data_IF_702907092797
#
_entry.id   IF_702907092797
#
_cell.length_a   1.000
_cell.length_b   1.000
_cell.length_c   1.000
_cell.angle_alpha   90.00
_cell.angle_beta   90.00
_cell.angle_gamma   90.00
#
_symmetry.space_group_name_H-M   'P 1'
#
loop_
_entity.id
_entity.type
_entity.pdbx_description
1 polymer ?
#
# COMPACT_ATOMS: atom_id res chain seq x y z
N UNK A 1 -1.16 -40.75 24.65
CA UNK A 1 -1.44 -39.54 25.59
C UNK A 1 -1.30 -38.44 24.21
N UNK A 2 -2.65 -37.72 23.80
CA UNK A 2 -2.90 -36.75 22.94
C UNK A 2 -3.19 -35.22 23.56
N UNK A 3 -2.43 -34.55 23.42
CA UNK A 3 -2.26 -32.91 24.68
C UNK A 3 -3.16 -32.28 23.57
N UNK A 4 -4.16 -31.97 24.28
CA UNK A 4 -5.47 -31.08 23.79
C UNK A 4 -5.21 -29.80 24.22
N UNK A 5 -4.19 -29.13 23.20
CA UNK A 5 -3.85 -27.61 23.61
C UNK A 5 -5.58 -26.58 23.85
N UNK A 6 -5.87 -26.23 25.09
CA UNK A 6 -7.02 -26.16 25.69
C UNK A 6 -6.75 -24.09 25.40
N UNK A 7 -7.58 -23.46 24.35
CA UNK A 7 -7.52 -21.91 23.61
C UNK A 7 -7.99 -21.69 25.09
N UNK A 8 -8.40 -21.12 25.98
CA UNK A 8 -9.04 -20.01 26.29
C UNK A 8 -9.92 -19.61 25.59
N UNK A 9 -10.62 -19.45 24.71
CA UNK A 9 -12.04 -18.73 24.03
C UNK A 9 -13.19 -19.30 24.52
N UNK A 10 -12.91 -18.65 26.28
CA UNK A 10 -14.28 -18.83 27.12
C UNK A 10 -15.93 -18.65 25.87
N UNK A 11 -17.05 -18.84 26.48
CA UNK A 11 -18.22 -18.74 25.75
C UNK A 11 -18.91 -17.49 26.06
N UNK A 12 -18.46 -16.64 24.81
CA UNK A 12 -19.28 -15.49 24.55
C UNK A 12 -20.57 -15.82 24.46
N UNK A 13 -21.76 -16.32 24.69
CA UNK A 13 -23.33 -16.41 24.63
C UNK A 13 -23.43 -14.73 25.21
N UNK A 14 -24.38 -14.15 24.42
CA UNK A 14 -25.02 -13.17 24.62
C UNK A 14 -25.15 -11.95 23.75
N UNK A 15 -26.01 -12.16 22.82
CA UNK A 15 -26.48 -11.29 21.79
C UNK A 15 -26.07 -9.59 21.56
N UNK A 16 -25.34 -9.13 20.90
CA UNK A 16 -24.92 -7.69 19.69
C UNK A 16 -24.15 -8.03 19.03
N UNK A 17 -24.32 -9.46 17.85
CA UNK A 17 -23.06 -9.80 16.80
C UNK A 17 -23.56 -8.12 15.37
N UNK A 18 -24.69 -7.71 15.65
CA UNK A 18 -25.19 -7.39 14.06
C UNK A 18 -24.43 -5.97 14.29
N UNK A 19 -24.23 -5.11 15.56
CA UNK A 19 -23.56 -3.95 15.81
C UNK A 19 -21.94 -4.12 15.17
N UNK A 20 -21.64 -5.26 15.89
CA UNK A 20 -20.03 -5.40 15.73
C UNK A 20 -19.27 -5.48 14.48
N UNK A 21 -20.11 -6.28 13.64
CA UNK A 21 -19.72 -6.60 12.65
C UNK A 21 -20.07 -5.51 11.50
N UNK A 22 -20.85 -4.65 11.42
CA UNK A 22 -21.00 -2.94 11.16
C UNK A 22 -20.09 -2.82 10.85
N UNK A 23 -19.49 -2.30 12.10
CA UNK A 23 -18.75 -1.34 12.81
C UNK A 23 -17.12 -1.96 12.27
N UNK A 24 -17.06 -3.06 12.05
CA UNK A 24 -15.89 -3.55 11.30
C UNK A 24 -16.04 -3.73 9.90
N UNK A 25 -17.43 -3.81 9.67
CA UNK A 25 -17.02 -3.05 8.05
C UNK A 25 -17.24 -1.67 7.85
N UNK A 26 -17.43 -1.05 8.23
CA UNK A 26 -17.47 0.84 7.91
C UNK A 26 -15.69 0.92 8.56
N UNK A 27 -15.31 0.42 9.14
CA UNK A 27 -13.72 0.50 9.84
C UNK A 27 -12.93 0.10 8.81
N UNK A 28 -13.13 -1.43 7.84
CA UNK A 28 -12.73 -1.76 6.64
C UNK A 28 -12.68 -0.80 5.37
N UNK A 29 -14.12 -0.39 5.11
CA UNK A 29 -14.47 0.80 4.23
C UNK A 29 -13.77 2.14 4.26
N UNK A 30 -13.45 2.48 5.31
CA UNK A 30 -13.10 3.88 6.10
C UNK A 30 -11.32 3.41 5.60
N UNK A 31 -10.66 2.22 5.80
CA UNK A 31 -9.24 2.40 5.97
C UNK A 31 -8.73 2.08 4.17
N UNK A 32 -10.01 1.62 3.12
CA UNK A 32 -9.91 1.46 2.30
C UNK A 32 -9.71 2.51 1.37
N UNK A 33 -10.52 3.53 1.96
CA UNK A 33 -10.74 5.02 1.15
C UNK A 33 -9.44 5.63 1.32
N UNK A 34 -8.76 5.99 3.16
CA UNK A 34 -7.88 6.35 3.47
C UNK A 34 -6.47 5.65 2.60
N UNK A 35 -6.70 4.76 2.02
CA UNK A 35 -5.39 4.42 1.46
C UNK A 35 -5.58 4.10 0.18
N UNK A 36 -6.63 4.97 -0.47
CA UNK A 36 -6.28 5.49 -2.37
C UNK A 36 -6.30 7.18 -2.04
N UNK A 37 -6.87 7.45 -0.97
CA UNK A 37 -6.06 8.88 -0.79
C UNK A 37 -4.80 9.41 -0.85
N UNK A 38 -4.70 8.73 0.15
CA UNK A 38 -2.94 8.54 0.45
C UNK A 38 -2.08 8.36 -0.58
N UNK A 39 -2.93 7.40 -1.39
CA UNK A 39 -1.47 6.72 -2.83
C UNK A 39 -1.87 7.23 -3.61
N UNK A 40 -3.17 8.51 -3.84
CA UNK A 40 -3.25 9.22 -4.57
C UNK A 40 -2.14 10.63 -4.17
N UNK A 41 -2.21 11.11 -3.16
CA UNK A 41 -1.15 12.49 -2.88
C UNK A 41 0.13 11.52 -3.44
N UNK A 42 0.41 10.52 -3.15
CA UNK A 42 2.07 10.31 -3.20
C UNK A 42 2.42 10.02 -4.65
N UNK A 43 1.30 9.78 -5.11
CA UNK A 43 1.31 10.03 -6.83
C UNK A 43 1.64 11.08 -7.73
N UNK A 44 0.96 11.99 -6.65
CA UNK A 44 0.88 13.91 -7.08
C UNK A 44 2.31 14.12 -6.94
N UNK A 45 2.98 14.14 -5.24
CA UNK A 45 4.04 14.29 -5.78
C UNK A 45 4.87 13.66 -6.20
N UNK A 46 5.19 12.69 -6.08
CA UNK A 46 6.10 12.03 -7.03
C UNK A 46 6.26 12.42 -8.52
N UNK A 47 4.92 12.38 -9.11
CA UNK A 47 4.65 13.30 -10.38
C UNK A 47 5.47 14.84 -10.76
N UNK A 48 4.78 15.24 -9.44
CA UNK A 48 5.25 16.81 -9.55
C UNK A 48 6.94 16.93 -8.92
N UNK A 49 8.08 15.80 -8.38
CA UNK A 49 9.40 15.78 -8.01
C UNK A 49 9.77 15.55 -9.79
N UNK A 50 9.33 14.73 -10.47
CA UNK A 50 9.43 14.10 -11.80
C UNK A 50 9.73 15.54 -12.85
N UNK A 51 8.61 16.38 -12.68
CA UNK A 51 8.56 17.40 -13.40
C UNK A 51 9.62 18.61 -13.30
N UNK A 52 9.25 19.00 -11.39
CA UNK A 52 10.58 19.57 -11.30
C UNK A 52 11.62 19.46 -12.02
N UNK A 53 12.44 18.15 -11.52
CA UNK A 53 13.69 18.20 -11.94
C UNK A 53 13.95 18.14 -13.17
N UNK A 54 13.24 17.91 -14.58
CA UNK A 54 13.24 17.83 -15.77
C UNK A 54 13.72 18.81 -16.43
N UNK A 55 13.79 19.67 -15.69
CA UNK A 55 14.48 21.60 -15.85
C UNK A 55 16.10 21.37 -15.57
N UNK A 56 16.30 20.56 -14.94
CA UNK A 56 18.02 20.24 -14.47
C UNK A 56 18.16 19.22 -14.93
N UNK A 57 18.04 18.65 -16.01
CA UNK A 57 18.75 17.48 -16.88
C UNK A 57 20.07 17.69 -17.54
N UNK A 58 20.42 18.48 -17.92
CA UNK A 58 21.32 18.98 -18.83
C UNK A 58 22.67 18.44 -18.80
N UNK A 59 22.88 18.02 -17.46
CA UNK A 59 24.11 17.61 -16.82
C UNK A 59 24.68 16.47 -16.48
N UNK A 60 24.02 15.35 -16.21
CA UNK A 60 23.83 14.35 -14.82
C UNK A 60 23.10 13.06 -15.70
N UNK A 61 23.33 12.99 -16.67
CA UNK A 61 21.79 12.10 -17.50
C UNK A 61 21.71 10.99 -17.14
N UNK A 62 22.88 9.80 -16.74
CA UNK A 62 22.50 8.48 -16.85
C UNK A 62 22.19 8.28 -15.07
N UNK A 63 22.86 8.90 -13.90
CA UNK A 63 22.05 8.96 -12.55
C UNK A 63 20.60 9.71 -12.54
N UNK A 64 20.32 10.21 -13.26
CA UNK A 64 19.03 10.64 -13.47
C UNK A 64 17.88 9.92 -14.26
N UNK A 65 18.43 8.96 -15.45
CA UNK A 65 17.57 7.77 -15.70
C UNK A 65 17.10 7.09 -14.53
N UNK A 66 18.18 6.57 -13.53
CA UNK A 66 18.34 5.47 -12.64
C UNK A 66 17.62 6.32 -11.57
N UNK A 67 17.29 7.24 -10.79
CA UNK A 67 16.03 7.96 -10.41
C UNK A 67 14.84 8.00 -10.96
N UNK A 68 14.92 8.58 -12.02
CA UNK A 68 13.65 8.56 -12.71
C UNK A 68 13.34 7.20 -12.77
N UNK A 69 13.52 5.88 -13.30
CA UNK A 69 13.19 4.86 -13.31
C UNK A 69 12.28 4.26 -11.76
N UNK A 70 12.96 4.74 -10.76
CA UNK A 70 12.63 4.70 -9.22
C UNK A 70 11.38 5.34 -8.85
N UNK A 71 11.87 6.63 -8.93
CA UNK A 71 9.88 7.72 -8.96
C UNK A 71 8.96 6.99 -10.07
N UNK A 72 9.05 6.21 -11.40
CA UNK A 72 7.96 5.46 -11.99
C UNK A 72 7.97 4.24 -11.28
N UNK A 73 8.64 3.27 -10.72
CA UNK A 73 8.71 1.96 -9.65
C UNK A 73 7.37 2.78 -9.02
N UNK A 74 7.68 3.60 -7.72
CA UNK A 74 6.70 3.95 -6.89
C UNK A 74 5.40 4.36 -7.54
N UNK A 75 5.24 5.12 -8.44
CA UNK A 75 4.16 5.46 -9.18
C UNK A 75 3.35 4.44 -9.41
N UNK A 76 4.07 3.28 -9.90
CA UNK A 76 3.59 2.27 -9.95
C UNK A 76 3.09 1.74 -8.84
N UNK A 77 3.87 1.53 -8.14
CA UNK A 77 3.04 0.61 -6.92
C UNK A 77 1.79 1.20 -5.96
N UNK A 78 1.89 2.57 -5.98
CA UNK A 78 0.82 3.44 -5.78
C UNK A 78 -0.56 3.30 -6.48
N UNK A 79 -0.34 2.83 -8.44
CA UNK A 79 -1.70 2.66 -8.64
C UNK A 79 -2.16 1.08 -8.42
N UNK A 80 -0.78 0.47 -8.27
CA UNK A 80 -1.55 -0.86 -7.75
C UNK A 80 -2.11 -0.97 -6.27
N UNK A 81 -1.66 0.06 -5.52
CA UNK A 81 -1.93 -0.02 -4.10
C UNK A 81 -3.80 0.29 -4.30
N UNK A 82 -3.84 1.25 -5.22
CA UNK A 82 -5.29 1.97 -5.74
C UNK A 82 -6.07 1.00 -6.24
N UNK A 83 -5.63 0.18 -7.15
CA UNK A 83 -6.50 -1.47 -7.66
C UNK A 83 -6.81 -2.10 -6.73
N UNK A 84 -6.45 -2.57 -5.90
CA UNK A 84 -6.23 -3.82 -4.99
C UNK A 84 -7.27 -2.82 -3.61
N UNK A 85 -7.48 -1.50 -3.30
CA UNK A 85 -7.79 -0.95 -2.47
C UNK A 85 -9.70 -1.02 -3.14
N UNK A 86 -9.54 -1.06 -4.35
CA UNK A 86 -11.18 -0.97 -5.30
C UNK A 86 -11.34 -2.39 -4.82
N UNK A 87 -11.03 -3.33 -5.59
CA UNK A 87 -11.12 -5.02 -4.80
C UNK A 87 -11.67 -5.50 -3.34
N UNK A 88 -10.40 -4.89 -2.79
CA UNK A 88 -11.03 -4.67 -1.06
C UNK A 88 -12.65 -4.24 -0.78
N UNK A 89 -12.71 -3.16 -1.49
CA UNK A 89 -14.25 -2.41 -1.26
C UNK A 89 -15.49 -3.39 -1.53
N UNK A 90 -14.67 -3.96 -2.95
CA UNK A 90 -15.91 -4.75 -3.75
C UNK A 90 -15.95 -6.03 -2.81
N UNK A 91 -14.67 -6.42 -2.75
CA UNK A 91 -15.27 -7.96 -1.47
C UNK A 91 -15.83 -7.66 -0.68
N UNK A 92 -15.77 -6.66 0.39
CA UNK A 92 -16.52 -6.11 1.48
C UNK A 92 -17.69 -5.77 0.72
N UNK A 93 -18.21 -5.41 -0.23
CA UNK A 93 -19.92 -5.17 -0.92
C UNK A 93 -20.83 -6.54 -0.97
N UNK A 94 -19.29 -7.40 -1.74
CA UNK A 94 -20.05 -9.08 -1.82
C UNK A 94 -20.23 -9.71 -0.74
N UNK A 95 -19.74 -9.47 0.25
CA UNK A 95 -19.52 -10.62 1.78
C UNK A 95 -18.90 -11.28 1.34
N UNK A 96 -17.50 -11.51 0.01
CA UNK A 96 -16.77 -12.36 0.40
C UNK A 96 -15.09 -12.27 0.73
N UNK A 97 -15.24 -12.77 2.00
CA UNK A 97 -14.20 -12.32 2.44
C UNK A 97 -12.41 -12.70 2.10
N UNK A 98 -12.81 -13.51 0.60
CA UNK A 98 -11.57 -14.01 -0.29
C UNK A 98 -10.89 -13.32 -0.67
N UNK A 99 -11.60 -11.86 -1.35
CA UNK A 99 -11.23 -10.84 -2.07
C UNK A 99 -10.09 -10.42 -0.87
N UNK A 100 -10.03 -10.09 0.36
CA UNK A 100 -9.28 -9.55 1.41
C UNK A 100 -7.69 -10.19 1.01
N UNK A 101 -7.84 -11.57 1.20
CA UNK A 101 -6.48 -12.06 0.96
C UNK A 101 -5.57 -11.02 0.16
N UNK A 102 -5.84 -11.05 -0.89
CA UNK A 102 -4.87 -10.43 -1.86
C UNK A 102 -4.57 -8.99 -1.62
N UNK A 103 -5.34 -8.86 -0.70
CA UNK A 103 -5.38 -7.27 -0.46
C UNK A 103 -3.88 -7.12 0.43
N UNK A 104 -4.29 -7.53 1.34
CA UNK A 104 -3.30 -7.59 2.75
C UNK A 104 -2.08 -8.11 1.87
N UNK A 105 -1.64 -9.36 1.32
CA UNK A 105 -0.46 -9.49 0.38
C UNK A 105 0.09 -8.46 -0.50
N UNK A 106 -0.70 -8.24 -1.48
CA UNK A 106 -0.39 -7.04 -2.43
C UNK A 106 -0.11 -5.99 -1.41
N UNK A 107 -0.67 -5.24 -0.48
CA UNK A 107 -0.31 -4.24 0.81
C UNK A 107 0.86 -4.06 1.34
N UNK A 108 1.25 -5.56 1.37
CA UNK A 108 2.96 -5.83 2.19
C UNK A 108 3.77 -6.03 1.38
N UNK A 109 3.13 -6.28 0.14
CA UNK A 109 4.52 -6.02 -0.98
C UNK A 109 4.69 -5.26 -1.53
N UNK A 110 3.61 -4.63 -2.05
CA UNK A 110 3.79 -3.21 -2.16
C UNK A 110 4.83 -2.41 -1.43
N UNK A 111 4.65 -2.00 -0.29
CA UNK A 111 5.07 -1.36 0.58
C UNK A 111 6.52 -1.77 0.73
N UNK A 112 6.98 -2.95 0.51
CA UNK A 112 8.32 -3.73 0.99
C UNK A 112 8.91 -2.94 -0.37
N UNK A 113 8.55 -3.12 -1.76
CA UNK A 113 8.98 -1.81 -2.99
C UNK A 113 9.04 -0.54 -3.06
N UNK A 114 8.12 -0.20 -2.77
CA UNK A 114 8.46 1.61 -2.26
C UNK A 114 9.51 1.51 -1.09
N UNK A 115 9.69 1.09 -0.46
CA UNK A 115 10.72 1.26 0.70
C UNK A 115 12.13 1.15 0.16
N UNK A 116 11.96 -0.25 -1.08
CA UNK A 116 13.55 -0.42 -1.73
C UNK A 116 13.46 0.83 -2.68
N UNK A 117 12.15 0.78 -3.37
CA UNK A 117 12.95 2.05 -4.23
C UNK A 117 13.25 3.31 -3.93
N UNK A 118 12.98 3.82 -2.42
CA UNK A 118 13.16 5.08 -2.13
C UNK A 118 14.42 4.73 -1.84
N UNK A 119 14.84 4.04 -1.26
CA UNK A 119 16.20 3.68 -0.38
C UNK A 119 17.03 3.90 -1.60
N UNK A 120 16.68 3.38 -2.87
CA UNK A 120 17.99 2.82 -4.20
C UNK A 120 18.26 4.23 -4.43
N UNK A 121 16.86 5.15 -4.65
CA UNK A 121 16.85 6.47 -5.04
C UNK A 121 17.33 7.61 -3.88
N UNK A 122 17.73 7.24 -3.01
CA UNK A 122 18.58 8.24 -2.05
C UNK A 122 20.47 7.77 -2.38
N UNK A 123 20.46 6.30 -2.25
CA UNK A 123 21.54 5.88 -2.59
C UNK A 123 22.52 6.11 -4.10
N UNK A 124 21.91 6.00 -4.85
CA UNK A 124 22.10 6.70 -6.23
C UNK A 124 22.11 8.35 -6.21
N UNK A 125 21.68 9.49 -5.63
CA UNK A 125 21.30 10.25 -5.30
C UNK A 125 22.87 10.66 -4.74
N UNK A 126 23.23 10.06 -3.55
CA UNK A 126 23.89 10.06 -2.48
C UNK A 126 25.92 9.85 -3.80
N UNK A 127 25.82 8.92 -4.69
CA UNK A 127 27.06 8.92 -5.30
C UNK A 127 26.96 9.49 -6.10
N UNK A 128 26.40 10.74 -6.81
CA UNK A 128 26.56 12.17 -7.52
C UNK A 128 26.65 13.29 -6.64
N UNK A 129 26.09 13.44 -5.56
CA UNK A 129 26.63 14.49 -4.65
C UNK A 129 28.21 14.60 -4.12
N UNK A 130 29.40 13.33 -4.40
CA UNK A 130 30.42 13.63 -3.94
C UNK A 130 31.28 13.35 -5.11
#
# INVERSE_FOLDING_TARGET
MKSVILYPYGPLTGGTRCCRMLHAKNLAITSAIYTINISLLIVLIYSWRINANMHKSAELQDVYYGVQIAYFAIIGTQMSMILLSIVLIFGICRENPGLIVPWIIGYITFMALEAVAMVYSNVLRDHVNK
#
